data_IF_108566168091
#
_entry.id   IF_108566168091
#
_cell.length_a   1.000
_cell.length_b   1.000
_cell.length_c   1.000
_cell.angle_alpha   90.00
_cell.angle_beta   90.00
_cell.angle_gamma   90.00
#
_symmetry.space_group_name_H-M   'P 1'
#
loop_
_entity.id
_entity.type
_entity.pdbx_description
1 polymer ?
#
# COMPACT_ATOMS: atom_id res chain seq x y z
N UNK A 1 0.64 -29.87 27.63
CA UNK A 1 1.43 -28.25 27.07
C UNK A 1 0.38 -27.65 26.93
N UNK A 2 0.38 -26.47 27.97
CA UNK A 2 -1.10 -26.16 28.12
C UNK A 2 -1.68 -25.44 26.57
N UNK A 3 -2.82 -24.83 27.01
CA UNK A 3 -3.37 -23.91 25.44
C UNK A 3 -2.93 -23.00 25.63
N UNK A 4 -3.01 -22.19 26.65
CA UNK A 4 -1.55 -20.73 26.86
C UNK A 4 -0.76 -21.12 26.00
N UNK A 5 0.40 -22.12 25.98
CA UNK A 5 1.54 -21.96 25.41
C UNK A 5 1.43 -22.67 23.71
N UNK A 6 0.34 -22.81 23.24
CA UNK A 6 0.05 -23.37 21.99
C UNK A 6 -0.92 -21.88 21.65
N UNK A 7 -1.44 -21.33 21.74
CA UNK A 7 -1.48 -19.50 21.47
C UNK A 7 -0.51 -18.87 21.22
N UNK A 8 0.75 -18.78 22.10
CA UNK A 8 1.75 -18.09 21.92
C UNK A 8 2.14 -18.55 21.56
N UNK A 9 2.60 -19.92 20.78
CA UNK A 9 3.63 -20.34 19.79
C UNK A 9 2.97 -20.18 18.57
N UNK A 10 1.78 -20.08 17.98
CA UNK A 10 0.93 -19.98 17.04
C UNK A 10 0.90 -18.06 16.55
N UNK A 11 0.70 -17.59 17.80
CA UNK A 11 0.95 -15.85 17.59
C UNK A 11 3.02 -15.53 17.13
N UNK A 12 3.54 -16.42 17.85
CA UNK A 12 5.18 -15.97 17.28
C UNK A 12 5.11 -16.71 15.93
N UNK A 13 4.63 -17.58 15.37
CA UNK A 13 5.33 -18.14 14.18
C UNK A 13 4.57 -17.20 13.03
N UNK A 14 3.18 -16.47 13.81
CA UNK A 14 2.96 -15.35 12.95
C UNK A 14 3.51 -14.21 12.63
N UNK A 15 4.25 -13.79 13.79
CA UNK A 15 4.79 -13.10 13.53
C UNK A 15 6.16 -12.85 12.76
N UNK A 16 6.98 -13.76 13.07
CA UNK A 16 7.91 -14.33 12.23
C UNK A 16 7.57 -14.53 10.65
N UNK A 17 6.60 -15.13 10.91
CA UNK A 17 6.03 -15.23 9.10
C UNK A 17 5.40 -13.72 8.63
N UNK A 18 5.16 -13.02 9.05
CA UNK A 18 4.77 -11.49 9.12
C UNK A 18 5.81 -10.56 8.58
N UNK A 19 6.93 -10.37 9.31
CA UNK A 19 8.10 -10.07 9.17
C UNK A 19 9.39 -10.58 8.05
N UNK A 20 9.05 -11.92 8.25
CA UNK A 20 9.58 -12.68 6.68
C UNK A 20 9.18 -12.18 5.30
N UNK A 21 7.71 -11.88 5.39
CA UNK A 21 6.92 -11.23 4.15
C UNK A 21 7.34 -10.33 3.99
N UNK A 22 6.86 -9.39 4.98
CA UNK A 22 7.35 -7.69 5.06
C UNK A 22 8.50 -7.70 4.20
N UNK A 23 9.92 -8.02 4.63
CA UNK A 23 11.06 -7.75 4.37
C UNK A 23 10.67 -8.62 2.96
N UNK A 24 10.92 -9.61 2.72
CA UNK A 24 10.61 -10.08 0.60
C UNK A 24 9.48 -8.77 0.26
N UNK A 25 8.51 -8.74 -0.01
CA UNK A 25 7.52 -8.28 -0.09
C UNK A 25 7.85 -6.50 -0.48
N UNK A 26 8.67 -6.29 0.43
CA UNK A 26 9.17 -4.55 0.18
C UNK A 26 10.37 -4.89 -0.60
N UNK A 27 11.49 -5.70 -0.39
CA UNK A 27 12.47 -5.69 -1.41
C UNK A 27 12.15 -5.51 -3.14
N UNK A 28 11.43 -6.69 -3.15
CA UNK A 28 11.09 -6.78 -4.56
C UNK A 28 9.56 -5.66 -4.93
N UNK A 29 8.90 -5.20 -3.89
CA UNK A 29 7.98 -4.31 -4.30
C UNK A 29 8.51 -2.82 -4.54
N UNK A 30 9.58 -2.76 -4.02
CA UNK A 30 10.03 -0.90 -3.63
C UNK A 30 9.90 -0.09 -5.09
N UNK A 31 10.84 -0.78 -5.72
CA UNK A 31 11.48 -0.06 -6.80
C UNK A 31 9.91 0.45 -8.05
N UNK A 32 9.20 -0.76 -7.85
CA UNK A 32 7.33 -0.66 -8.78
C UNK A 32 6.78 0.81 -7.54
N UNK A 33 6.64 0.29 -6.53
CA UNK A 33 5.93 1.55 -5.52
C UNK A 33 6.78 3.07 -5.95
N UNK A 34 8.08 2.93 -5.56
CA UNK A 34 9.02 4.22 -5.79
C UNK A 34 8.01 4.42 -7.84
N UNK A 35 8.63 3.84 -8.54
CA UNK A 35 8.22 4.93 -9.94
C UNK A 35 7.02 4.92 -10.20
N UNK A 36 6.30 4.07 -9.28
CA UNK A 36 4.40 4.96 -9.12
C UNK A 36 4.42 5.61 -8.79
N UNK A 37 4.80 6.41 -7.33
CA UNK A 37 4.53 7.57 -6.72
C UNK A 37 5.30 8.55 -7.80
N UNK A 38 6.75 8.19 -8.60
CA UNK A 38 7.15 9.24 -8.97
C UNK A 38 6.45 9.70 -10.45
N UNK A 39 5.65 8.76 -11.33
CA UNK A 39 4.62 8.84 -12.30
C UNK A 39 3.65 9.73 -11.52
N UNK A 40 3.14 9.55 -10.53
CA UNK A 40 1.25 9.96 -10.04
C UNK A 40 1.86 11.06 -9.73
N UNK A 41 3.18 11.84 -9.04
CA UNK A 41 3.62 12.77 -8.56
C UNK A 41 3.98 14.07 -9.83
N UNK A 42 4.29 13.58 -10.45
CA UNK A 42 5.05 14.47 -11.97
C UNK A 42 3.89 14.29 -13.14
N UNK A 43 3.08 15.07 -12.50
CA UNK A 43 1.60 14.96 -13.90
C UNK A 43 1.59 15.65 -15.17
N UNK A 44 3.21 16.49 -15.01
CA UNK A 44 3.31 18.01 -16.15
C UNK A 44 4.07 16.78 -17.15
N UNK A 45 4.78 15.34 -16.53
CA UNK A 45 6.25 14.90 -17.58
C UNK A 45 5.09 13.67 -18.22
N UNK A 46 5.42 13.17 -19.29
CA UNK A 46 4.93 12.13 -19.68
C UNK A 46 5.91 10.64 -18.99
N UNK A 47 4.57 9.53 -18.72
CA UNK A 47 5.09 8.46 -17.90
C UNK A 47 6.34 7.81 -17.96
N UNK A 48 6.68 7.82 -19.58
CA UNK A 48 7.72 7.60 -20.25
C UNK A 48 9.02 8.38 -19.77
N UNK A 49 9.14 9.32 -19.99
CA UNK A 49 10.22 10.48 -19.75
C UNK A 49 10.41 10.20 -17.86
N UNK A 50 9.81 9.79 -17.34
CA UNK A 50 9.54 9.52 -16.09
C UNK A 50 10.64 8.22 -15.58
N UNK A 51 9.86 7.28 -16.49
CA UNK A 51 10.71 5.80 -16.37
C UNK A 51 12.25 6.15 -17.02
N UNK A 52 12.22 6.88 -17.73
CA UNK A 52 14.06 7.30 -18.29
C UNK A 52 14.81 7.70 -17.37
N UNK A 53 14.07 8.84 -17.21
CA UNK A 53 14.88 9.87 -16.21
C UNK A 53 15.32 8.47 -14.66
N UNK A 54 14.28 7.86 -14.06
CA UNK A 54 14.34 6.96 -13.25
C UNK A 54 15.37 5.93 -13.51
N UNK A 55 15.35 5.23 -14.47
CA UNK A 55 16.52 4.25 -15.02
C UNK A 55 17.78 4.84 -15.14
N UNK A 56 17.95 6.24 -15.65
CA UNK A 56 19.27 6.68 -14.98
C UNK A 56 19.58 7.02 -13.85
N UNK A 57 18.97 7.20 -12.86
CA UNK A 57 19.35 7.56 -11.35
C UNK A 57 19.95 6.85 -10.56
N UNK A 58 21.03 5.81 -10.86
CA UNK A 58 21.80 4.58 -10.13
C UNK A 58 21.12 3.88 -8.58
N UNK A 59 21.45 2.78 -8.45
CA UNK A 59 20.88 2.04 -7.31
C UNK A 59 20.72 2.68 -5.91
N UNK A 60 21.36 3.58 -5.36
CA UNK A 60 21.53 4.64 -4.68
C UNK A 60 20.06 5.32 -4.48
N UNK A 61 19.54 5.44 -5.74
CA UNK A 61 18.22 6.35 -5.55
C UNK A 61 17.46 5.63 -5.45
N UNK A 62 17.37 4.36 -5.99
CA UNK A 62 15.86 3.17 -5.86
C UNK A 62 15.92 2.48 -4.01
N UNK A 63 17.00 3.22 -3.11
CA UNK A 63 16.80 2.52 -2.10
C UNK A 63 16.08 3.85 -1.29
N UNK A 64 15.65 4.92 -1.48
CA UNK A 64 15.17 6.42 -1.19
C UNK A 64 13.81 5.79 -0.42
N UNK A 65 13.29 6.26 0.54
CA UNK A 65 12.37 6.08 0.90
C UNK A 65 12.28 4.09 1.79
N UNK A 66 13.39 3.47 1.53
CA UNK A 66 12.79 1.69 1.82
C UNK A 66 12.84 2.12 3.16
N UNK A 67 13.72 2.84 4.18
CA UNK A 67 13.21 2.35 5.40
C UNK A 67 12.54 2.85 5.83
N UNK A 68 11.90 3.84 5.34
CA UNK A 68 10.53 4.26 5.92
C UNK A 68 9.02 3.39 5.29
N UNK A 69 9.46 2.27 4.26
CA UNK A 69 8.84 0.93 3.72
C UNK A 69 8.92 0.12 4.84
N UNK A 70 9.87 -0.20 5.17
CA UNK A 70 10.07 -0.97 6.10
C UNK A 70 9.62 -1.04 7.82
N UNK A 71 9.84 0.28 8.26
CA UNK A 71 9.23 0.87 9.35
C UNK A 71 7.73 0.81 9.37
N UNK A 72 7.18 1.07 7.95
CA UNK A 72 5.22 1.39 7.49
C UNK A 72 4.65 -0.04 7.72
N UNK A 73 5.77 -1.37 6.69
CA UNK A 73 5.00 -2.49 7.33
C UNK A 73 5.22 -3.51 8.61
N UNK A 74 6.42 -3.11 9.15
CA UNK A 74 7.01 -3.94 10.42
C UNK A 74 5.83 -3.34 11.74
N UNK A 75 5.78 -1.90 11.55
CA UNK A 75 4.28 -1.15 12.08
C UNK A 75 3.36 -1.84 12.25
N UNK A 76 3.03 -2.28 10.91
CA UNK A 76 1.84 -3.14 10.43
C UNK A 76 1.67 -4.63 10.79
N UNK A 77 2.32 -4.93 10.81
CA UNK A 77 2.79 -6.48 11.45
C UNK A 77 2.66 -6.43 12.91
N UNK A 78 3.11 -5.26 13.54
CA UNK A 78 3.22 -5.17 15.26
C UNK A 78 1.72 -5.44 16.26
N UNK A 79 1.11 -4.33 14.85
CA UNK A 79 -0.35 -4.17 15.76
C UNK A 79 -1.48 -4.80 15.40
N UNK A 80 -1.33 -5.23 14.04
CA UNK A 80 -2.78 -5.47 13.24
C UNK A 80 -3.02 -6.99 14.21
N UNK A 81 -1.91 -7.70 14.32
CA UNK A 81 -2.79 -8.87 14.47
C UNK A 81 -3.64 -8.91 15.91
N UNK A 82 -2.61 -8.12 17.39
CA UNK A 82 -3.25 -7.63 17.95
C UNK A 82 -4.42 -6.71 18.32
N UNK A 83 -5.26 -6.25 17.57
CA UNK A 83 -6.26 -5.23 16.86
C UNK A 83 -6.85 -6.08 16.91
N UNK A 84 -6.47 -6.83 15.63
CA UNK A 84 -8.22 -7.87 15.27
C UNK A 84 -8.75 -8.78 16.08
N UNK A 85 -7.61 -9.61 17.59
CA UNK A 85 -7.87 -10.52 18.55
C UNK A 85 -8.83 -10.17 19.28
N UNK A 86 -8.23 -8.28 19.39
CA UNK A 86 -9.63 -7.48 20.52
C UNK A 86 -10.59 -7.54 19.54
N UNK A 87 -11.15 -7.49 18.72
CA UNK A 87 -12.06 -7.18 18.03
C UNK A 87 -13.07 -8.19 18.58
N UNK A 88 -14.46 -7.99 18.89
CA UNK A 88 -15.50 -8.62 19.10
C UNK A 88 -15.92 -10.01 18.13
N UNK A 89 -15.88 -11.17 18.59
CA UNK A 89 -16.38 -12.59 18.02
C UNK A 89 -17.48 -12.35 17.18
N UNK A 90 -18.60 -11.33 17.61
CA UNK A 90 -19.84 -11.36 16.86
C UNK A 90 -20.03 -10.88 15.54
N UNK A 91 -18.82 -10.20 15.22
CA UNK A 91 -18.53 -9.38 13.47
C UNK A 91 -18.38 -10.67 12.85
N UNK A 92 -17.62 -12.01 13.21
CA UNK A 92 -17.57 -12.96 12.57
C UNK A 92 -18.61 -13.90 12.03
N UNK A 93 -19.79 -13.39 12.86
CA UNK A 93 -21.12 -13.91 12.73
C UNK A 93 -21.85 -13.42 11.72
N UNK A 94 -21.49 -12.14 11.48
CA UNK A 94 -22.55 -10.82 10.58
C UNK A 94 -21.57 -12.06 8.94
N UNK A 95 -23.14 -13.07 8.24
CA UNK A 95 -22.51 -13.23 7.42
C UNK A 95 -24.31 -11.69 6.84
N UNK A 96 -23.36 -11.38 5.83
CA UNK A 96 -24.45 -9.54 5.20
C UNK A 96 -23.67 -10.74 3.33
N UNK A 97 -25.15 -10.51 2.89
CA UNK A 97 -25.10 -11.07 1.95
C UNK A 97 -23.70 -10.70 0.51
N UNK A 98 -22.73 -9.38 1.04
CA UNK A 98 -21.76 -9.02 0.56
C UNK A 98 -20.21 -8.97 1.00
N UNK A 99 -20.75 -8.98 2.10
CA UNK A 99 -19.58 -8.71 3.22
C UNK A 99 -19.60 -9.98 4.47
N UNK A 100 -18.59 -10.33 4.39
CA UNK A 100 -18.48 -11.32 5.52
C UNK A 100 -17.45 -10.72 6.72
N UNK A 101 -18.06 -11.31 7.75
CA UNK A 101 -17.16 -10.32 9.31
C UNK A 101 -15.73 -10.19 9.18
N UNK A 102 -15.09 -10.90 8.64
CA UNK A 102 -13.61 -10.61 7.83
C UNK A 102 -13.37 -9.39 7.45
N UNK A 103 -14.23 -9.08 6.11
CA UNK A 103 -14.51 -7.65 5.69
C UNK A 103 -14.59 -6.25 6.19
N UNK A 104 -15.46 -6.73 7.34
CA UNK A 104 -15.37 -5.59 8.14
C UNK A 104 -14.83 -5.47 9.50
N UNK A 105 -13.90 -6.47 9.96
CA UNK A 105 -12.86 -6.76 10.78
C UNK A 105 -11.54 -5.47 10.03
N UNK A 106 -11.30 -6.40 8.78
CA UNK A 106 -10.21 -5.39 8.11
C UNK A 106 -10.68 -3.89 7.75
N UNK A 107 -11.51 -3.37 7.62
CA UNK A 107 -12.18 -2.13 7.30
C UNK A 107 -11.91 -1.63 8.47
N UNK A 108 -12.32 -2.08 9.78
CA UNK A 108 -11.66 -1.42 10.64
C UNK A 108 -10.79 -0.99 10.88
N UNK A 109 -9.99 -2.22 11.31
CA UNK A 109 -8.12 -2.18 11.40
C UNK A 109 -7.78 -1.32 9.97
N UNK A 110 -8.22 -1.29 8.55
CA UNK A 110 -7.49 0.13 7.70
C UNK A 110 -8.21 1.28 8.58
N UNK A 111 -9.46 1.71 8.47
CA UNK A 111 -9.21 2.66 9.71
C UNK A 111 -8.30 3.31 10.42
N UNK A 112 -8.00 2.35 11.17
CA UNK A 112 -6.96 2.19 12.69
C UNK A 112 -5.58 2.83 11.78
N UNK A 113 -4.70 1.80 11.03
CA UNK A 113 -4.00 2.16 10.01
C UNK A 113 -3.64 3.31 9.57
N UNK A 114 -4.93 4.05 8.81
CA UNK A 114 -5.09 5.32 8.17
C UNK A 114 -4.29 6.03 9.50
N UNK A 115 -4.91 6.23 10.48
CA UNK A 115 -4.43 7.14 11.44
C UNK A 115 -2.84 6.97 12.23
N UNK A 116 -2.64 5.54 12.43
CA UNK A 116 -0.84 5.61 12.78
C UNK A 116 -0.23 5.31 11.61
N UNK A 117 -0.57 5.17 10.65
CA UNK A 117 -0.21 4.80 9.61
C UNK A 117 0.50 6.00 8.53
N UNK A 118 -0.30 7.05 8.65
CA UNK A 118 -0.26 7.81 7.79
C UNK A 118 0.91 9.05 8.00
N UNK A 119 0.90 9.20 8.81
CA UNK A 119 2.69 10.38 9.05
C UNK A 119 3.61 9.81 8.39
N UNK A 120 3.87 8.13 8.70
CA UNK A 120 5.13 7.47 7.90
C UNK A 120 5.08 7.32 6.59
N UNK A 121 3.53 7.24 6.22
CA UNK A 121 3.72 7.19 4.74
C UNK A 121 3.61 8.33 3.88
N UNK A 122 3.25 9.57 4.88
CA UNK A 122 3.43 11.14 4.11
C UNK A 122 5.06 11.29 3.80
N UNK A 123 5.94 10.75 5.39
CA UNK A 123 7.43 11.06 4.88
C UNK A 123 8.01 10.17 3.75
N UNK A 124 7.15 8.81 4.03
CA UNK A 124 7.99 8.13 2.84
C UNK A 124 7.68 9.02 1.48
N UNK A 125 6.42 9.04 0.76
CA UNK A 125 5.71 10.08 -0.47
C UNK A 125 6.82 11.26 -0.66
N UNK A 126 6.99 11.93 0.47
CA UNK A 126 8.11 13.36 0.50
C UNK A 126 9.47 12.37 -0.11
N UNK A 127 10.15 11.25 0.54
CA UNK A 127 11.06 11.22 0.35
C UNK A 127 11.32 10.49 -1.35
N UNK A 128 10.38 9.75 -1.99
CA UNK A 128 10.03 8.83 -3.13
C UNK A 128 9.49 10.35 -4.14
N UNK A 129 8.86 11.33 -4.03
CA UNK A 129 8.81 12.29 -5.01
C UNK A 129 9.87 13.20 -5.81
N UNK A 130 11.21 12.69 -4.89
CA UNK A 130 12.44 13.75 -5.09
C UNK A 130 13.57 13.05 -6.35
N UNK A 131 12.55 12.02 -7.26
CA UNK A 131 13.36 12.20 -8.14
C UNK A 131 13.22 12.76 -9.65
N UNK A 132 12.50 14.10 -9.11
CA UNK A 132 12.03 15.25 -10.36
C UNK A 132 12.89 16.21 -10.54
N UNK A 133 13.68 16.41 -9.47
CA UNK A 133 14.29 17.53 -8.68
C UNK A 133 16.04 17.20 -8.56
N UNK A 134 16.83 16.47 -9.37
CA UNK A 134 18.19 16.01 -9.51
C UNK A 134 19.09 16.18 -7.99
N UNK A 135 18.25 16.17 -7.20
CA UNK A 135 18.58 16.49 -6.02
C UNK A 135 19.00 15.42 -4.54
N UNK A 136 19.52 15.61 -3.91
CA UNK A 136 20.34 14.26 -3.28
C UNK A 136 19.27 13.80 -2.68
N UNK A 137 19.07 12.41 -2.28
CA UNK A 137 18.06 11.86 -1.16
C UNK A 137 18.20 12.11 -0.06
N UNK A 138 16.91 12.66 0.09
CA UNK A 138 15.97 13.42 1.56
C UNK A 138 15.96 12.25 2.42
N UNK A 139 16.43 12.44 3.83
CA UNK A 139 16.81 11.36 4.78
C UNK A 139 15.29 11.64 5.34
N UNK A 140 14.82 10.52 5.98
CA UNK A 140 13.39 10.68 7.09
C UNK A 140 13.36 12.32 7.61
N UNK A 141 14.21 12.37 8.41
CA UNK A 141 14.47 13.51 9.60
C UNK A 141 14.33 14.67 8.47
N UNK A 142 14.84 14.72 7.24
CA UNK A 142 15.00 15.84 6.71
C UNK A 142 12.87 16.12 6.05
N UNK A 143 12.58 14.71 5.21
CA UNK A 143 11.39 14.79 4.63
C UNK A 143 10.19 15.17 6.31
N UNK A 144 10.46 14.79 7.41
CA UNK A 144 10.01 14.81 8.66
C UNK A 144 9.78 16.83 8.46
N UNK A 145 10.70 17.34 8.85
CA UNK A 145 10.93 18.86 9.22
C UNK A 145 10.55 19.33 7.75
N UNK A 146 10.51 18.86 6.56
CA UNK A 146 9.59 19.46 5.31
C UNK A 146 8.65 19.29 5.59
N UNK A 147 8.10 18.26 5.75
CA UNK A 147 5.88 18.37 6.30
C UNK A 147 5.84 19.48 6.97
N UNK A 148 6.72 19.26 8.09
CA UNK A 148 6.66 20.45 9.36
C UNK A 148 6.37 21.77 8.93
N UNK A 149 7.49 22.46 7.86
CA UNK A 149 7.32 23.59 7.47
C UNK A 149 6.58 23.76 7.14
N UNK A 150 6.31 23.09 6.30
CA UNK A 150 4.80 23.59 4.92
C UNK A 150 3.87 23.43 5.47
N UNK A 151 3.44 22.76 6.16
CA UNK A 151 2.17 22.44 6.40
C UNK A 151 1.97 22.16 7.98
N UNK A 152 2.88 22.19 8.45
CA UNK A 152 2.41 21.78 10.11
C UNK A 152 2.37 20.46 10.43
N UNK A 153 1.45 20.57 11.89
CA UNK A 153 1.44 18.49 12.00
C UNK A 153 0.22 18.08 11.48
N UNK A 154 -0.75 19.23 10.85
CA UNK A 154 -1.65 18.61 9.65
C UNK A 154 -1.89 17.64 8.63
N UNK A 155 -0.25 18.15 8.05
CA UNK A 155 0.68 17.66 6.79
C UNK A 155 1.03 16.02 7.12
N UNK A 156 1.45 15.73 8.35
CA UNK A 156 1.26 14.12 8.52
C UNK A 156 -0.18 13.53 8.04
N UNK A 157 -0.89 13.92 8.04
CA UNK A 157 -2.24 13.00 7.40
C UNK A 157 -2.86 13.67 6.42
N UNK A 158 -1.94 14.48 5.33
CA UNK A 158 -2.34 14.14 4.29
C UNK A 158 -2.69 13.21 3.10
N UNK A 159 -3.56 13.12 2.49
CA UNK A 159 -3.96 11.39 1.92
C UNK A 159 -5.15 10.69 2.74
N UNK A 160 -5.38 10.91 4.06
CA UNK A 160 -5.73 9.83 4.84
C UNK A 160 -6.65 9.80 4.86
N UNK A 161 -8.19 10.74 3.24
CA UNK A 161 -9.18 10.92 3.17
C UNK A 161 -8.97 9.56 1.72
N UNK A 162 -8.77 9.78 1.43
CA UNK A 162 -8.29 8.86 -0.35
C UNK A 162 -8.29 7.48 0.38
N UNK A 163 -7.33 7.12 1.36
CA UNK A 163 -6.65 6.35 2.32
C UNK A 163 -7.75 5.00 2.89
N UNK A 164 -8.89 5.89 3.53
CA UNK A 164 -10.10 5.03 4.03
C UNK A 164 -10.97 4.88 2.54
N UNK A 165 -11.14 5.80 1.61
CA UNK A 165 -12.25 5.50 0.76
C UNK A 165 -11.41 3.49 -0.16
N UNK A 166 -10.50 4.08 0.02
CA UNK A 166 -9.92 2.87 -0.78
C UNK A 166 -10.10 1.22 0.60
N UNK A 167 -10.69 1.61 1.48
CA UNK A 167 -10.39 0.23 2.48
C UNK A 167 -11.49 -0.62 2.48
N UNK A 168 -12.28 -0.20 2.11
CA UNK A 168 -13.43 -0.88 1.50
C UNK A 168 -13.24 -2.18 0.03
N UNK A 169 -13.07 -1.19 -0.90
CA UNK A 169 -12.70 -2.18 -2.35
C UNK A 169 -11.77 -2.67 -1.98
N UNK A 170 -10.75 -2.47 -1.14
CA UNK A 170 -9.24 -3.88 -1.20
C UNK A 170 -9.81 -4.90 0.11
N UNK A 171 -10.17 -4.45 0.99
CA UNK A 171 -10.74 -5.64 1.84
C UNK A 171 -11.25 -6.75 1.05
N UNK A 172 -12.80 -6.11 0.31
CA UNK A 172 -13.34 -6.62 -0.55
C UNK A 172 -12.50 -8.13 -1.79
N UNK A 173 -12.09 -6.89 -2.40
CA UNK A 173 -10.75 -7.50 -3.28
C UNK A 173 -9.82 -8.61 -2.39
N UNK A 174 -8.93 -8.32 -1.28
CA UNK A 174 -8.86 -9.47 -1.14
C UNK A 174 -9.09 -10.63 -0.62
N UNK A 175 -10.78 -10.76 -0.26
CA UNK A 175 -11.35 -11.91 0.65
C UNK A 175 -12.01 -12.58 -1.06
N UNK A 176 -12.17 -12.03 -2.00
CA UNK A 176 -12.62 -12.28 -2.75
C UNK A 176 -11.27 -13.12 -3.81
N UNK A 177 -10.20 -12.72 -3.62
CA UNK A 177 -8.87 -13.51 -4.31
C UNK A 177 -8.55 -14.33 -3.39
N UNK A 178 -8.81 -14.30 -2.10
CA UNK A 178 -8.46 -15.16 -1.15
C UNK A 178 -9.12 -16.98 -1.14
N UNK A 179 -10.75 -16.49 -1.53
CA UNK A 179 -11.91 -17.45 -1.70
C UNK A 179 -11.56 -18.19 -3.05
N UNK A 180 -10.97 -17.47 -4.37
CA UNK A 180 -10.77 -18.14 -5.73
C UNK A 180 -9.92 -18.68 -5.63
N UNK A 181 -8.61 -18.32 -4.70
CA UNK A 181 -7.58 -18.74 -4.95
C UNK A 181 -7.28 -20.59 -4.01
N UNK A 182 -8.26 -20.12 -3.25
CA UNK A 182 -8.39 -21.37 -1.80
C UNK A 182 -9.23 -22.34 -2.90
N UNK A 183 -9.91 -22.56 -3.79
CA UNK A 183 -10.90 -23.20 -4.14
C UNK A 183 -10.20 -24.30 -5.64
N UNK A 184 -8.47 -23.66 -6.05
CA UNK A 184 -8.12 -23.80 -6.89
C UNK A 184 -6.76 -24.60 -6.50
N UNK A 185 -6.35 -24.64 -5.00
CA UNK A 185 -5.06 -24.95 -4.30
C UNK A 185 -4.30 -26.19 -4.71
N UNK A 186 -4.80 -27.35 -5.36
CA UNK A 186 -4.24 -28.53 -5.55
C UNK A 186 -3.35 -28.56 -6.69
N UNK A 187 -3.03 -28.17 -7.99
CA UNK A 187 -1.84 -27.53 -8.47
C UNK A 187 -0.98 -26.54 -9.13
N UNK A 188 -0.75 -25.60 -8.38
CA UNK A 188 -0.50 -24.31 -8.90
C UNK A 188 1.02 -23.77 -9.06
N UNK A 189 1.51 -23.86 -10.29
CA UNK A 189 2.90 -23.44 -10.64
C UNK A 189 3.14 -21.50 -9.80
N UNK A 190 4.99 -21.36 -9.59
CA UNK A 190 4.48 -20.05 -8.91
C UNK A 190 4.04 -18.92 -10.05
N UNK A 191 4.45 -18.95 -11.25
CA UNK A 191 4.03 -18.43 -12.69
C UNK A 191 2.66 -18.35 -12.74
N UNK A 192 1.48 -19.99 -12.89
CA UNK A 192 -0.01 -19.24 -12.70
C UNK A 192 -0.59 -18.78 -11.39
N UNK A 193 0.21 -18.95 -10.26
CA UNK A 193 -0.62 -18.04 -9.06
C UNK A 193 -0.03 -16.63 -9.02
N UNK A 194 1.17 -16.17 -10.35
CA UNK A 194 1.11 -14.70 -10.40
C UNK A 194 0.21 -14.11 -11.45
N UNK A 195 0.04 -15.20 -12.18
CA UNK A 195 -1.02 -14.56 -13.50
C UNK A 195 -2.53 -14.42 -13.09
N UNK A 196 -2.80 -15.63 -11.95
CA UNK A 196 -4.44 -15.11 -11.36
C UNK A 196 -4.13 -13.72 -10.62
N UNK A 197 -3.28 -13.90 -9.89
CA UNK A 197 -3.04 -12.63 -8.85
C UNK A 197 -3.08 -11.17 -9.49
N UNK A 198 -2.52 -11.09 -11.20
CA UNK A 198 -2.58 -10.31 -11.55
C UNK A 198 -4.33 -9.97 -11.97
N UNK A 199 -4.96 -11.13 -12.43
CA UNK A 199 -6.34 -11.03 -13.74
C UNK A 199 -7.27 -10.55 -12.06
N UNK A 200 -7.21 -11.08 -10.89
CA UNK A 200 -8.18 -11.12 -9.64
C UNK A 200 -8.13 -9.28 -9.02
N UNK A 201 -6.33 -8.89 -9.24
CA UNK A 201 -6.36 -7.38 -8.75
C UNK A 201 -5.90 -6.70 -9.30
N UNK A 202 -6.73 -6.89 -11.15
CA UNK A 202 -6.78 -5.75 -11.96
C UNK A 202 -8.20 -5.00 -11.47
N UNK A 203 -9.26 -5.63 -11.65
CA UNK A 203 -10.67 -4.56 -11.48
C UNK A 203 -10.64 -3.95 -10.03
N UNK A 204 -9.66 -4.16 -9.01
CA UNK A 204 -9.85 -3.10 -7.99
C UNK A 204 -8.94 -2.36 -7.74
N UNK A 205 -7.60 -2.85 -8.98
CA UNK A 205 -6.48 -1.91 -8.75
C UNK A 205 -6.97 -0.86 -9.82
N UNK A 206 -7.91 -1.07 -11.05
CA UNK A 206 -8.68 0.23 -11.74
C UNK A 206 -9.25 0.74 -10.76
N UNK A 207 -10.19 0.45 -10.33
CA UNK A 207 -11.44 1.44 -9.50
C UNK A 207 -10.89 2.43 -8.24
N UNK A 208 -9.53 1.37 -7.71
CA UNK A 208 -8.81 2.24 -6.33
C UNK A 208 -7.49 3.39 -7.36
N UNK A 209 -7.47 3.36 -8.38
CA UNK A 209 -6.09 4.14 -8.62
C UNK A 209 -6.93 5.67 -8.64
N UNK A 210 -7.59 6.32 -9.00
CA UNK A 210 -8.17 7.51 -9.04
C UNK A 210 -7.62 7.74 -7.57
N UNK A 211 -8.33 7.23 -6.74
CA UNK A 211 -7.83 7.10 -5.20
C UNK A 211 -6.55 7.83 -4.73
N UNK A 212 -5.47 6.90 -5.42
CA UNK A 212 -4.39 6.56 -5.38
C UNK A 212 -3.37 8.00 -6.12
N UNK A 213 -4.09 8.41 -6.88
CA UNK A 213 -3.42 9.50 -7.84
C UNK A 213 -3.72 10.71 -6.60
N UNK A 214 -5.44 11.19 -6.68
CA UNK A 214 -5.72 11.77 -5.60
C UNK A 214 -4.61 12.19 -4.41
N UNK A 215 -4.25 10.48 -3.59
CA UNK A 215 -3.72 10.80 -2.09
C UNK A 215 -2.43 11.42 -2.69
N UNK A 216 -1.57 10.50 -3.87
CA UNK A 216 -0.39 11.18 -4.34
C UNK A 216 0.18 12.78 -4.59
N UNK A 217 -1.02 13.42 -5.01
CA UNK A 217 -1.21 14.43 -5.42
C UNK A 217 -1.27 14.98 -4.06
N UNK A 218 -1.69 15.22 -3.12
CA UNK A 218 -2.39 15.92 -1.73
C UNK A 218 -1.22 15.25 -0.95
N UNK A 219 -0.98 14.49 -0.83
CA UNK A 219 0.96 14.47 -0.23
C UNK A 219 1.95 15.29 -1.01
N UNK A 220 1.91 14.93 -1.94
CA UNK A 220 3.12 15.88 -2.92
C UNK A 220 2.81 17.62 -3.48
N UNK A 221 1.58 17.59 -2.57
CA UNK A 221 1.50 19.15 -3.10
C UNK A 221 2.53 20.17 -2.18
N UNK A 222 3.19 20.98 -2.80
CA UNK A 222 3.75 21.75 -1.53
C UNK A 222 2.95 23.27 -0.56
N UNK A 223 2.01 23.42 -1.14
CA UNK A 223 1.38 24.54 -0.36
C UNK A 223 0.87 24.40 0.90
N UNK A 224 0.74 25.31 1.75
CA UNK A 224 0.17 25.23 3.20
C UNK A 224 -1.05 24.96 3.48
N UNK A 225 -1.91 25.76 2.11
CA UNK A 225 -3.58 24.81 2.49
C UNK A 225 -3.74 23.54 2.31
N UNK A 226 -4.07 22.90 2.84
CA UNK A 226 -4.70 21.47 2.60
C UNK A 226 -6.07 21.71 1.54
N UNK A 227 -5.52 21.05 0.15
CA UNK A 227 -6.56 21.92 -0.63
C UNK A 227 -7.70 20.55 -0.54
N UNK A 228 -8.98 20.69 -0.66
CA UNK A 228 -10.09 19.57 -0.70
C UNK A 228 -9.95 18.97 -1.61
N UNK A 229 -10.35 18.09 -1.10
CA UNK A 229 -10.08 16.73 -2.87
C UNK A 229 -10.76 17.51 -3.95
N UNK A 230 -11.96 17.69 -3.69
CA UNK A 230 -12.64 18.05 -5.22
C UNK A 230 -12.11 19.09 -5.62
N UNK A 231 -11.70 19.86 -5.02
CA UNK A 231 -11.05 20.77 -5.73
C UNK A 231 -9.64 20.91 -6.48
N UNK A 232 -8.87 19.27 -6.03
CA UNK A 232 -7.58 19.15 -6.26
C UNK A 232 -8.33 17.79 -7.21
N UNK A 233 -9.50 17.40 -7.84
CA UNK A 233 -9.47 16.45 -8.73
C UNK A 233 -10.30 17.10 -9.55
N UNK A 234 -10.97 18.21 -9.46
CA UNK A 234 -11.24 19.09 -10.39
C UNK A 234 -9.95 20.05 -11.29
N UNK A 235 -9.10 20.31 -10.70
CA UNK A 235 -7.91 20.71 -11.29
C UNK A 235 -7.21 20.05 -12.22
N UNK A 236 -6.92 18.28 -11.66
CA UNK A 236 -5.83 17.43 -12.46
C UNK A 236 -7.34 16.97 -13.35
N UNK A 237 -8.61 17.18 -13.81
CA UNK A 237 -9.59 16.97 -14.45
C UNK A 237 -9.07 18.08 -15.48
N UNK A 238 -9.16 19.44 -15.33
CA UNK A 238 -9.26 20.51 -16.43
C UNK A 238 -7.61 20.56 -16.71
N UNK A 239 -6.70 19.92 -15.97
CA UNK A 239 -5.44 20.37 -16.23
C UNK A 239 -4.56 19.21 -17.65
N UNK A 240 -4.82 17.74 -17.38
CA UNK A 240 -4.33 16.72 -17.96
C UNK A 240 -6.18 16.01 -18.14
N UNK A 241 -7.05 16.25 -18.19
CA UNK A 241 -7.99 14.95 -18.69
C UNK A 241 -7.96 13.45 -17.57
N UNK A 242 -9.46 12.81 -17.98
CA UNK A 242 -9.52 11.49 -17.03
C UNK A 242 -8.72 10.89 -16.87
N UNK A 243 -7.44 10.83 -17.91
CA UNK A 243 -5.98 10.09 -18.08
C UNK A 243 -5.39 9.54 -16.98
N UNK A 244 -5.40 11.10 -16.15
CA UNK A 244 -4.45 11.48 -15.29
C UNK A 244 -4.81 11.22 -14.14
N UNK A 245 -5.77 10.48 -14.12
CA UNK A 245 -6.45 9.71 -12.85
C UNK A 245 -5.85 8.46 -12.74
N UNK A 246 -5.31 7.74 -14.20
CA UNK A 246 -5.23 6.24 -14.16
C UNK A 246 -3.29 6.27 -14.51
N UNK A 247 -2.91 7.59 -14.05
CA UNK A 247 -1.02 7.42 -14.01
C UNK A 247 -0.88 5.96 -12.94
N UNK A 248 0.15 5.42 -13.07
CA UNK A 248 0.85 4.61 -12.41
C UNK A 248 -0.09 3.14 -12.66
N UNK A 249 -1.32 3.12 -13.14
CA UNK A 249 -2.09 1.98 -13.07
C UNK A 249 -1.09 0.68 -13.13
N UNK A 250 -0.13 0.63 -14.38
CA UNK A 250 0.43 -0.10 -14.69
C UNK A 250 1.61 -1.03 -13.50
N UNK A 251 2.71 -0.25 -12.70
CA UNK A 251 3.18 -0.15 -11.86
C UNK A 251 2.85 -0.79 -10.52
N UNK A 252 1.42 -0.09 -10.18
CA UNK A 252 0.58 -0.59 -8.89
C UNK A 252 0.06 -1.79 -9.09
N UNK A 253 -0.46 -2.21 -10.67
CA UNK A 253 -0.78 -3.41 -10.47
C UNK A 253 0.34 -4.84 -10.83
N UNK A 254 1.53 -4.43 -11.20
CA UNK A 254 2.88 -5.33 -10.77
C UNK A 254 3.52 -5.61 -9.68
N UNK A 255 3.36 -4.32 -8.80
CA UNK A 255 3.31 -4.12 -7.37
C UNK A 255 2.65 -4.86 -6.32
N UNK A 256 1.22 -5.38 -7.17
CA UNK A 256 0.18 -5.82 -6.26
C UNK A 256 -0.07 -7.22 -6.42
N UNK A 257 0.54 -7.64 -8.10
CA UNK A 257 0.50 -9.19 -7.92
C UNK A 257 1.56 -9.71 -7.76
N UNK A 258 2.91 -8.93 -7.64
CA UNK A 258 4.14 -9.48 -6.86
C UNK A 258 4.05 -9.74 -5.48
N UNK A 259 3.40 -8.23 -4.54
CA UNK A 259 2.55 -8.65 -3.37
C UNK A 259 2.16 -9.87 -3.11
N UNK A 260 0.72 -9.80 -3.39
CA UNK A 260 -0.34 -11.09 -3.65
C UNK A 260 0.31 -12.44 -3.75
N UNK A 261 1.15 -12.25 -4.44
CA UNK A 261 2.06 -13.84 -4.91
C UNK A 261 2.89 -14.60 -4.12
N UNK A 262 3.44 -13.27 -3.47
CA UNK A 262 4.85 -13.38 -2.55
C UNK A 262 3.63 -13.92 -1.30
N UNK A 263 2.76 -12.45 -1.02
CA UNK A 263 1.66 -13.73 0.15
C UNK A 263 1.35 -14.87 0.03
N UNK A 264 1.03 -15.46 -1.50
CA UNK A 264 0.60 -16.81 -1.18
C UNK A 264 1.04 -18.01 -1.13
N UNK A 265 2.61 -18.00 -1.76
CA UNK A 265 4.01 -18.50 -2.08
C UNK A 265 4.27 -19.19 0.17
N UNK A 266 4.36 -18.19 0.65
CA UNK A 266 4.66 -17.74 1.99
C UNK A 266 2.96 -18.81 2.63
N UNK A 267 2.16 -18.68 2.29
CA UNK A 267 1.07 -18.96 3.23
C UNK A 267 1.55 -20.72 2.49
N UNK A 268 1.57 -20.79 1.57
CA UNK A 268 1.81 -22.28 1.11
C UNK A 268 2.52 -23.13 1.27
N UNK A 269 4.08 -22.28 1.85
CA UNK A 269 5.74 -23.10 2.47
C UNK A 269 4.83 -23.19 3.90
N UNK A 270 4.08 -22.55 4.81
CA UNK A 270 3.86 -22.41 6.12
C UNK A 270 2.52 -23.81 6.39
N UNK A 271 2.14 -24.05 5.54
CA UNK A 271 1.11 -24.86 5.57
C UNK A 271 1.36 -26.69 4.92
N UNK A 272 2.71 -26.86 4.76
CA UNK A 272 3.57 -27.56 4.23
C UNK A 272 4.74 -27.94 4.93
N UNK A 273 4.57 -27.01 6.56
CA UNK A 273 5.37 -27.63 7.77
C UNK A 273 4.31 -28.08 8.83
#
# INVERSE_FOLDING_TARGET
MSQEKKEQKTLWDAYAFGIGYTILTTCVGHPAERLKVAIQTNLLQSPYSVITQFAGLGLTHFSTGFLSCVIRQLGKVAYRPLLISQMPKEIDKLELPMFSGSVLKGTIASIFDTVVVSPIENIKTVQMRTIASQTQPITPLQAMKTIYNQRGFSGFFSGSVPTLGKALPSWFYLFMTYNAIKTKREKQTFLSTILWATVASAPVTFATTPLDVLKSQQQAARNKAQQSLGLLASQIYQNHGISAFFRGFNCRLVHKSLSTAGAYMILDMAHKM
#
